data_IF_653845569800
#
_entry.id   IF_653845569800
#
_cell.length_a   1.000
_cell.length_b   1.000
_cell.length_c   1.000
_cell.angle_alpha   90.00
_cell.angle_beta   90.00
_cell.angle_gamma   90.00
#
_symmetry.space_group_name_H-M   'P 1'
#
loop_
_entity.id
_entity.type
_entity.pdbx_description
1 polymer ?
#
# COMPACT_ATOMS: atom_id res chain seq x y z
N UNK A 1 -12.21 -0.79 17.02
CA UNK A 1 -11.66 0.27 15.93
C UNK A 1 -10.34 -0.87 16.04
N UNK A 2 -10.04 -1.52 17.29
CA UNK A 2 -8.64 -2.31 17.43
C UNK A 2 -8.90 -3.33 15.97
N UNK A 3 -10.09 -3.76 15.70
CA UNK A 3 -10.01 -4.85 14.48
C UNK A 3 -9.71 -4.14 13.41
N UNK A 4 -10.33 -2.89 13.08
CA UNK A 4 -9.65 -2.08 11.80
C UNK A 4 -8.44 -1.75 11.38
N UNK A 5 -7.66 -1.31 12.87
CA UNK A 5 -6.30 -0.85 13.04
C UNK A 5 -5.57 -2.22 12.33
N UNK A 6 -5.85 -3.12 13.53
CA UNK A 6 -5.28 -4.24 12.87
C UNK A 6 -5.54 -5.21 11.12
N UNK A 7 -6.64 -5.04 11.19
CA UNK A 7 -6.56 -5.28 9.49
C UNK A 7 -6.13 -4.04 8.17
N UNK A 8 -5.23 -3.07 8.65
CA UNK A 8 -4.70 -2.27 7.97
C UNK A 8 -3.36 -2.24 8.47
N UNK A 9 -2.89 -2.83 9.38
CA UNK A 9 -1.78 -3.48 9.40
C UNK A 9 -1.11 -4.65 8.98
N UNK A 10 -2.45 -5.79 8.69
CA UNK A 10 -2.16 -6.83 8.19
C UNK A 10 -1.82 -6.78 6.60
N UNK A 11 -2.99 -5.76 5.48
CA UNK A 11 -2.30 -5.55 4.60
C UNK A 11 -1.22 -4.50 4.06
N UNK A 12 -0.82 -3.82 5.38
CA UNK A 12 0.09 -3.24 5.32
C UNK A 12 1.49 -4.14 5.11
N UNK A 13 1.76 -5.03 6.46
CA UNK A 13 2.55 -6.46 6.08
C UNK A 13 2.43 -6.65 4.68
N UNK A 14 1.46 -6.97 3.97
CA UNK A 14 1.84 -8.14 3.06
C UNK A 14 2.04 -6.93 1.49
N UNK A 15 2.02 -5.61 1.82
CA UNK A 15 2.60 -4.78 0.70
C UNK A 15 3.90 -4.65 1.05
N UNK A 16 4.38 -4.87 2.41
CA UNK A 16 5.50 -4.96 2.46
C UNK A 16 6.68 -6.41 2.40
N UNK A 17 5.71 -6.95 2.41
CA UNK A 17 6.43 -8.65 2.40
C UNK A 17 6.60 -8.76 0.87
N UNK A 18 5.50 -8.35 -0.17
CA UNK A 18 5.84 -8.27 -1.94
C UNK A 18 7.23 -7.74 -2.45
N UNK A 19 6.91 -5.97 -1.64
CA UNK A 19 8.28 -5.76 -1.83
C UNK A 19 9.75 -6.22 -1.52
N UNK A 20 9.62 -6.70 -0.25
CA UNK A 20 10.65 -7.32 0.34
C UNK A 20 11.31 -8.81 -0.91
N UNK A 21 10.19 -9.20 -1.32
CA UNK A 21 10.09 -10.50 -1.70
C UNK A 21 10.81 -10.07 -3.20
N UNK A 22 10.59 -8.94 -3.92
CA UNK A 22 10.88 -8.17 -5.23
C UNK A 22 12.28 -8.13 -5.61
N UNK A 23 12.83 -8.55 -6.52
CA UNK A 23 14.16 -7.21 -6.90
C UNK A 23 13.53 -5.86 -7.36
N UNK A 24 14.79 -4.91 -7.33
CA UNK A 24 14.57 -3.57 -8.33
C UNK A 24 14.32 -3.65 -9.76
N UNK A 25 15.13 -4.60 -10.30
CA UNK A 25 14.46 -4.62 -11.92
C UNK A 25 12.92 -5.84 -11.85
N UNK A 26 12.22 -5.95 -10.78
CA UNK A 26 11.05 -6.23 -10.91
C UNK A 26 10.11 -4.94 -10.66
N UNK A 27 10.94 -3.92 -9.87
CA UNK A 27 9.63 -2.56 -10.07
C UNK A 27 9.67 -1.60 -11.15
N UNK A 28 10.60 -2.35 -11.95
CA UNK A 28 10.39 -1.17 -13.56
C UNK A 28 9.34 -2.22 -14.60
N UNK A 29 9.08 -3.50 -13.89
CA UNK A 29 8.43 -4.19 -14.75
C UNK A 29 6.83 -3.55 -14.74
N UNK A 30 5.96 -3.72 -16.25
CA UNK A 30 4.69 -3.99 -16.62
C UNK A 30 3.58 -4.69 -16.70
N UNK A 31 2.68 -4.42 -17.09
CA UNK A 31 1.63 -6.17 -17.67
C UNK A 31 1.89 -5.81 -19.16
N UNK A 32 2.99 -6.18 -19.46
CA UNK A 32 3.12 -6.85 -21.19
C UNK A 32 3.44 -5.53 -22.04
N UNK A 33 2.38 -5.98 -23.23
CA UNK A 33 1.37 -4.60 -23.73
C UNK A 33 0.74 -3.86 -23.59
N UNK A 34 -0.28 -3.99 -22.46
CA UNK A 34 -1.04 -3.73 -21.54
C UNK A 34 -0.77 -1.89 -21.40
N UNK A 35 -2.03 -1.27 -21.27
CA UNK A 35 -1.71 0.10 -20.95
C UNK A 35 -1.22 -0.05 -19.06
N UNK A 36 0.04 0.10 -18.61
CA UNK A 36 -0.29 -0.28 -17.21
C UNK A 36 1.31 0.46 -16.61
N UNK A 37 0.79 0.97 -15.40
CA UNK A 37 2.02 1.45 -14.95
C UNK A 37 3.28 0.30 -14.56
N UNK A 38 4.63 0.83 -13.89
CA UNK A 38 5.31 -0.15 -13.38
C UNK A 38 4.79 -0.46 -12.09
N UNK A 39 5.60 -1.52 -11.66
CA UNK A 39 5.04 -2.45 -10.54
C UNK A 39 5.55 -0.74 -9.24
N UNK A 40 6.61 -0.27 -9.40
CA UNK A 40 7.42 0.86 -8.58
C UNK A 40 6.04 1.55 -8.85
N UNK A 41 5.74 2.63 -9.91
CA UNK A 41 4.50 3.22 -9.91
C UNK A 41 3.10 3.10 -9.37
N UNK A 42 2.49 1.53 -9.27
CA UNK A 42 1.73 0.81 -8.45
C UNK A 42 2.43 1.42 -6.79
N UNK A 43 3.16 1.16 -6.34
CA UNK A 43 3.46 1.21 -5.02
C UNK A 43 3.67 2.88 -4.53
N UNK A 44 3.94 3.67 -5.77
CA UNK A 44 4.13 4.87 -5.53
C UNK A 44 2.60 5.25 -5.03
N UNK A 45 1.37 4.76 -5.67
CA UNK A 45 0.49 5.42 -5.78
C UNK A 45 -0.34 4.74 -4.15
N UNK A 46 0.25 3.68 -3.97
CA UNK A 46 0.22 3.14 -2.49
C UNK A 46 0.14 3.95 -1.31
N UNK A 47 1.39 4.09 -1.83
CA UNK A 47 2.36 5.26 -0.36
C UNK A 47 1.74 6.41 -0.50
N UNK A 48 1.39 7.12 -1.88
CA UNK A 48 0.41 8.35 -1.23
C UNK A 48 -0.72 8.01 -0.82
N UNK A 49 -1.50 7.40 -1.26
CA UNK A 49 -2.46 7.37 -0.75
C UNK A 49 -2.35 6.94 0.67
N UNK A 50 -1.83 6.08 1.53
CA UNK A 50 -1.13 6.05 3.06
C UNK A 50 -1.54 7.63 3.31
N UNK A 51 -0.25 8.70 2.48
CA UNK A 51 -0.07 9.48 3.41
C UNK A 51 -1.16 10.52 2.85
N UNK A 52 -2.37 10.71 1.74
CA UNK A 52 -2.93 11.48 1.60
C UNK A 52 -4.03 11.03 2.58
N UNK A 53 -4.32 9.93 2.74
CA UNK A 53 -5.69 9.37 3.78
C UNK A 53 -5.43 9.57 4.73
N UNK A 54 -4.07 9.74 5.31
CA UNK A 54 -3.06 10.09 6.65
C UNK A 54 -3.49 11.18 6.93
N UNK A 55 -3.33 12.81 6.01
CA UNK A 55 -3.66 13.57 6.06
C UNK A 55 -5.32 13.75 6.36
N UNK A 56 -6.10 13.33 5.69
CA UNK A 56 -7.51 13.46 5.69
C UNK A 56 -7.88 12.73 6.79
N UNK A 57 -7.11 11.12 7.78
CA UNK A 57 -8.43 11.31 8.89
C UNK A 57 -7.79 11.79 10.04
N UNK A 58 -6.38 12.84 10.10
CA UNK A 58 -6.20 13.64 10.76
C UNK A 58 -6.53 15.22 11.43
N UNK A 59 -7.02 15.73 9.62
CA UNK A 59 -7.83 16.90 9.02
C UNK A 59 -9.03 16.42 9.53
N UNK A 60 -9.44 14.75 9.22
CA UNK A 60 -11.08 14.91 9.45
C UNK A 60 -11.78 15.36 7.56
N UNK A 61 -11.25 15.83 6.68
CA UNK A 61 -11.32 16.28 5.51
C UNK A 61 -10.36 16.08 3.95
N UNK A 62 -10.86 15.57 2.89
CA UNK A 62 -9.72 15.70 1.86
C UNK A 62 -8.36 17.08 1.92
N UNK A 63 -7.38 16.44 1.62
CA UNK A 63 -6.62 17.73 1.48
C UNK A 63 -5.92 17.65 0.38
N UNK A 64 -6.33 16.60 -0.69
CA UNK A 64 -5.64 16.55 -2.40
C UNK A 64 -4.50 15.35 -2.14
N UNK A 65 -4.03 14.62 -2.84
CA UNK A 65 -3.23 13.90 -3.31
C UNK A 65 -1.68 14.07 -2.89
N UNK A 66 -1.17 13.58 -2.01
CA UNK A 66 0.36 13.68 -2.11
C UNK A 66 1.70 12.54 -2.10
N UNK A 67 2.00 12.57 -2.20
CA UNK A 67 3.72 11.01 -2.10
C UNK A 67 4.73 11.74 -2.22
N UNK A 68 5.54 11.20 -0.90
CA UNK A 68 6.52 11.58 -0.93
C UNK A 68 7.84 10.59 -1.16
N UNK A 69 7.24 9.50 -2.07
CA UNK A 69 8.46 8.90 -3.02
C UNK A 69 8.95 9.59 -3.89
N UNK A 70 9.98 9.43 -4.49
CA UNK A 70 10.70 10.23 -5.34
C UNK A 70 11.37 9.53 -6.61
N UNK A 71 11.70 8.29 -6.13
CA UNK A 71 12.11 7.31 -7.33
C UNK A 71 11.56 6.09 -6.52
N UNK A 72 10.74 5.50 -7.68
CA UNK A 72 10.20 4.21 -7.90
C UNK A 72 10.56 3.03 -8.04
N UNK A 73 12.11 2.93 -8.08
CA UNK A 73 12.89 1.80 -8.93
C UNK A 73 13.83 1.42 -7.80
N UNK A 74 13.91 1.96 -6.77
CA UNK A 74 14.39 1.69 -5.60
C UNK A 74 14.03 1.21 -4.52
N UNK A 75 14.42 -0.04 -4.26
CA UNK A 75 13.75 -1.01 -3.70
C UNK A 75 13.75 -0.15 -2.08
N UNK A 76 14.25 -0.28 -1.58
CA UNK A 76 15.25 0.43 -0.44
C UNK A 76 14.35 2.16 -0.12
N UNK A 77 14.36 2.83 -0.83
CA UNK A 77 13.26 4.34 -0.95
C UNK A 77 11.77 3.73 -0.96
N UNK A 78 11.79 2.39 -1.84
CA UNK A 78 10.25 1.76 -1.64
C UNK A 78 10.10 1.45 -0.11
N UNK A 79 10.62 0.60 0.49
CA UNK A 79 10.47 0.05 1.67
C UNK A 79 10.44 1.37 2.87
N UNK A 80 11.51 2.20 2.87
CA UNK A 80 11.33 3.05 3.43
C UNK A 80 9.89 4.14 3.55
N UNK A 81 9.64 4.50 2.86
CA UNK A 81 8.56 5.40 2.46
C UNK A 81 7.01 3.84 2.92
N UNK A 82 7.27 3.05 2.44
CA UNK A 82 6.27 1.91 3.00
C UNK A 82 5.76 1.85 4.37
N UNK A 83 7.11 1.59 5.28
CA UNK A 83 7.13 1.60 6.62
C UNK A 83 6.77 2.66 7.17
N UNK A 84 7.59 4.17 6.80
CA UNK A 84 6.94 5.32 7.38
C UNK A 84 5.28 5.44 7.30
N UNK A 85 5.27 5.33 5.84
CA UNK A 85 3.35 5.78 6.27
C UNK A 85 2.59 5.17 6.88
N UNK A 86 2.80 3.63 7.00
CA UNK A 86 2.00 2.78 7.50
C UNK A 86 2.14 3.08 9.43
N UNK A 87 3.92 3.71 9.81
CA UNK A 87 4.04 3.63 11.31
C UNK A 87 3.45 5.07 11.65
N UNK A 88 3.54 5.48 10.77
CA UNK A 88 2.45 7.13 11.07
C UNK A 88 1.07 7.44 11.65
N UNK A 89 0.32 6.22 10.74
CA UNK A 89 -1.02 6.29 10.47
C UNK A 89 -1.44 4.95 11.69
N UNK A 90 -0.30 3.96 12.05
CA UNK A 90 -1.01 2.92 13.13
C UNK A 90 -0.67 3.78 14.62
N UNK A 91 0.34 4.53 14.69
CA UNK A 91 0.73 5.11 15.81
C UNK A 91 -0.63 6.46 16.20
N UNK A 92 -1.09 6.84 15.08
CA UNK A 92 -2.31 7.64 15.61
C UNK A 92 -3.65 7.06 15.88
N UNK A 93 -3.33 5.81 14.65
CA UNK A 93 -4.60 4.73 15.05
C UNK A 93 -4.65 4.17 16.23
N UNK A 94 -3.45 4.35 16.81
CA UNK A 94 -3.68 3.54 18.33
C UNK A 94 -3.65 4.66 19.62
N UNK A 95 -4.27 5.76 19.40
CA UNK A 95 -4.38 6.87 20.35
C UNK A 95 -5.29 7.51 20.02
N UNK A 96 -6.11 7.79 19.21
CA UNK A 96 -6.94 8.42 18.71
C UNK A 96 -8.60 7.66 18.71
N UNK A 97 -9.55 8.60 19.22
CA UNK A 97 -11.46 7.89 18.74
C UNK A 97 -11.45 8.34 17.93
N UNK A 98 -12.09 7.85 16.73
CA UNK A 98 -12.51 8.09 15.44
C UNK A 98 -13.72 8.81 15.20
N UNK A 99 -14.11 9.74 15.02
CA UNK A 99 -15.50 10.11 14.49
C UNK A 99 -15.95 9.10 13.36
N UNK A 100 -17.19 8.94 13.15
CA UNK A 100 -17.84 8.49 11.90
C UNK A 100 -16.77 8.76 10.00
N UNK A 101 -17.30 9.91 10.36
CA UNK A 101 -16.14 10.89 9.26
C UNK A 101 -14.76 10.29 9.06
N UNK A 102 -14.16 10.71 10.30
CA UNK A 102 -12.63 10.20 10.23
C UNK A 102 -12.45 8.30 9.55
N UNK A 103 -13.47 7.18 10.41
CA UNK A 103 -13.54 6.25 9.72
C UNK A 103 -13.78 5.83 8.57
N UNK A 104 -14.64 6.91 7.84
CA UNK A 104 -14.46 6.67 6.59
C UNK A 104 -13.46 6.50 5.83
N UNK A 105 -12.85 7.48 5.78
CA UNK A 105 -11.36 7.59 5.59
C UNK A 105 -10.37 6.25 5.36
N UNK A 106 -10.32 5.80 6.72
CA UNK A 106 -9.53 4.65 7.32
C UNK A 106 -9.91 3.57 6.50
N UNK A 107 -11.14 3.19 6.40
CA UNK A 107 -12.02 2.35 5.38
C UNK A 107 -12.14 2.49 3.92
N UNK A 108 -12.22 3.69 3.38
CA UNK A 108 -11.34 4.08 1.95
C UNK A 108 -10.00 3.36 1.58
N UNK A 109 -8.73 4.07 2.55
CA UNK A 109 -7.43 3.57 2.81
C UNK A 109 -7.61 2.05 2.18
N UNK A 110 -8.54 1.26 3.23
CA UNK A 110 -8.07 -0.16 3.35
C UNK A 110 -8.57 -0.66 1.97
N UNK A 111 -9.86 -0.22 1.62
CA UNK A 111 -10.54 -0.38 0.05
C UNK A 111 -8.81 -0.18 -1.02
N UNK A 112 -8.67 0.71 -0.73
CA UNK A 112 -7.67 1.33 -1.59
C UNK A 112 -6.62 0.06 -1.96
N UNK A 113 -5.93 -0.02 -0.74
CA UNK A 113 -5.00 -1.09 -0.42
C UNK A 113 -4.74 -2.53 -1.11
N UNK A 114 -6.76 -3.01 -1.01
CA UNK A 114 -6.96 -4.01 -1.17
C UNK A 114 -7.13 -4.51 -2.70
N UNK A 115 -7.25 -3.08 -3.12
CA UNK A 115 -7.85 -3.08 -4.51
C UNK A 115 -6.26 -2.98 -5.27
N UNK A 116 -5.34 -2.15 -5.05
CA UNK A 116 -4.24 -2.36 -5.34
C UNK A 116 -3.06 -4.01 -5.34
N UNK A 117 -3.31 -4.95 -4.39
CA UNK A 117 -3.38 -6.11 -3.89
C UNK A 117 -3.70 -7.05 -5.16
N UNK A 118 -5.00 -6.80 -5.34
CA UNK A 118 -5.73 -7.49 -6.53
C UNK A 118 -4.92 -7.16 -7.91
N UNK A 119 -4.60 -5.88 -8.04
CA UNK A 119 -3.72 -5.47 -9.18
C UNK A 119 -2.34 -5.83 -9.36
N UNK A 120 -1.76 -5.72 -8.28
CA UNK A 120 -0.34 -6.81 -8.10
C UNK A 120 -0.41 -8.01 -8.21
N UNK A 121 -1.30 -8.64 -7.81
CA UNK A 121 -1.70 -10.49 -8.67
C UNK A 121 -1.15 -10.67 -9.48
N UNK A 122 -2.26 -9.80 -10.56
CA UNK A 122 -2.26 -9.85 -11.92
C UNK A 122 -0.50 -9.49 -12.23
N UNK A 123 0.06 -8.18 -11.94
CA UNK A 123 1.29 -8.19 -12.67
C UNK A 123 2.72 -9.01 -12.11
N UNK A 124 2.14 -9.75 -10.95
CA UNK A 124 3.15 -10.53 -10.64
C UNK A 124 3.16 -12.14 -11.39
N UNK A 125 1.14 -12.58 -11.69
CA UNK A 125 1.81 -13.49 -12.38
C UNK A 125 1.76 -12.98 -14.07
N UNK A 126 1.27 -12.15 -14.51
CA UNK A 126 1.98 -11.51 -15.42
C UNK A 126 2.86 -11.18 -15.88
N UNK A 127 4.32 -11.26 -15.44
CA UNK A 127 5.28 -11.31 -15.03
C UNK A 127 6.09 -12.87 -14.87
N UNK A 128 5.65 -13.62 -14.78
CA UNK A 128 6.07 -14.44 -14.05
C UNK A 128 7.04 -14.56 -12.71
N UNK A 129 6.76 -14.20 -12.36
CA UNK A 129 7.24 -14.14 -10.73
C UNK A 129 6.46 -14.84 -9.70
N UNK A 130 7.29 -15.14 -8.66
CA UNK A 130 6.46 -15.44 -7.02
C UNK A 130 5.96 -14.64 -6.37
N UNK A 131 5.26 -14.99 -5.47
CA UNK A 131 4.99 -14.40 -4.09
C UNK A 131 5.63 -15.26 -2.86
N UNK A 132 5.78 -13.96 -2.13
CA UNK A 132 5.62 -14.19 -0.76
C UNK A 132 5.04 -15.24 0.32
N UNK A 133 5.37 -16.08 0.65
CA UNK A 133 4.39 -17.16 1.57
C UNK A 133 3.18 -16.01 2.30
N UNK A 134 3.16 -15.14 2.51
CA UNK A 134 2.29 -14.31 3.23
C UNK A 134 0.91 -14.65 1.98
N UNK A 135 1.49 -13.79 1.10
CA UNK A 135 0.09 -13.72 -0.08
C UNK A 135 -0.45 -15.13 -0.76
N UNK A 136 0.09 -16.11 -0.56
CA UNK A 136 -0.52 -17.49 -0.37
C UNK A 136 -1.09 -17.63 0.59
N UNK A 137 -0.96 -17.28 1.74
CA UNK A 137 -2.03 -17.24 3.09
C UNK A 137 -2.89 -16.67 3.10
N UNK A 138 -3.26 -15.62 2.47
CA UNK A 138 -4.10 -14.31 2.43
C UNK A 138 -5.06 -15.03 1.37
N UNK A 139 -4.58 -15.25 -0.28
CA UNK A 139 -4.89 -14.44 -1.02
C UNK A 139 -5.08 -16.10 -2.18
N UNK A 140 -4.59 -17.12 -1.62
CA UNK A 140 -4.13 -18.33 -1.80
C UNK A 140 -3.53 -18.79 -3.69
N UNK A 141 -2.77 -17.04 -4.10
CA UNK A 141 -2.26 -17.30 -5.10
C UNK A 141 -0.91 -17.93 -5.46
#
# INVERSE_FOLDING_TARGET
MQILTQRLRDVFTLTADLVQHLSEDNLKLRLGNLPSNTIGQQLWCIIGARESYSRAIVSGQWEGFTCSLRETTSKDLVMESLNRSADKLLEYLGTEELSEKKLKFVISLLEHEVQHHGQLIRYIYGNQLSFPNSWHTRYTV
#
